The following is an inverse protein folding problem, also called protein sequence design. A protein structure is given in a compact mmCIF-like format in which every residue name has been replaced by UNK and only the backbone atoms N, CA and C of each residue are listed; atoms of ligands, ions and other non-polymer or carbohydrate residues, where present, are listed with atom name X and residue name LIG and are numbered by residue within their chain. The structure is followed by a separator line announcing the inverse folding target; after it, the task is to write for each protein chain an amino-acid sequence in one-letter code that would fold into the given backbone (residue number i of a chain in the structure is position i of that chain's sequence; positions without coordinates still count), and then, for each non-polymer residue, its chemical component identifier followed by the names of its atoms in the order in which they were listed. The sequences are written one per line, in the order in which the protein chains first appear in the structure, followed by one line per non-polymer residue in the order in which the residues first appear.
data_IF_241953289812
#
_entry.id   IF_241953289812
#
_cell.length_a   1.000
_cell.length_b   1.000
_cell.length_c   1.000
_cell.angle_alpha   90.00
_cell.angle_beta   90.00
_cell.angle_gamma   90.00
#
_symmetry.space_group_name_H-M   'P 1'
#
loop_
_entity.id
_entity.type
_entity.pdbx_description
1 polymer ?
#
# COMPACT_ATOMS: atom_id res chain seq x y z
N UNK A 1 24.08 -9.35 -6.41
CA UNK A 1 24.79 -10.47 -6.34
C UNK A 1 24.24 -11.35 -5.18
N UNK A 2 23.32 -11.05 -3.59
CA UNK A 2 22.95 -11.51 -2.76
C UNK A 2 21.51 -12.33 -3.41
N UNK A 3 20.56 -11.17 -4.01
CA UNK A 3 19.28 -11.58 -4.39
C UNK A 3 19.60 -12.81 -5.08
N UNK A 4 20.48 -12.66 -6.25
CA UNK A 4 20.41 -13.64 -7.65
C UNK A 4 20.85 -14.97 -6.86
N UNK A 5 21.82 -15.22 -5.86
CA UNK A 5 21.78 -16.08 -5.30
C UNK A 5 21.02 -16.87 -3.84
N UNK A 6 20.26 -15.91 -3.79
CA UNK A 6 18.99 -16.53 -2.87
C UNK A 6 17.91 -17.40 -3.58
N UNK A 7 17.54 -16.85 -5.06
CA UNK A 7 16.45 -17.06 -5.79
C UNK A 7 17.36 -18.65 -6.49
N UNK A 8 18.60 -18.93 -6.77
CA UNK A 8 19.55 -19.91 -7.61
C UNK A 8 19.62 -20.95 -6.36
N UNK A 9 19.46 -20.89 -5.14
CA UNK A 9 19.82 -21.48 -4.25
C UNK A 9 18.05 -22.26 -3.92
N UNK A 10 17.13 -21.39 -4.02
CA UNK A 10 15.54 -22.08 -4.13
C UNK A 10 15.37 -23.16 -5.54
N UNK A 11 16.55 -23.00 -6.61
CA UNK A 11 16.33 -24.07 -7.48
C UNK A 11 15.31 -23.00 -8.34
N UNK A 12 15.39 -21.96 -8.57
CA UNK A 12 14.91 -21.06 -9.22
C UNK A 12 16.20 -20.40 -10.50
N UNK A 13 15.91 -20.26 -11.62
CA UNK A 13 17.01 -19.86 -12.62
C UNK A 13 16.68 -18.31 -12.53
N UNK A 14 17.37 -17.13 -12.25
CA UNK A 14 17.47 -16.34 -12.43
C UNK A 14 17.84 -15.92 -13.95
N UNK A 15 15.86 -15.15 -14.88
CA UNK A 15 16.74 -14.92 -16.40
C UNK A 15 17.04 -13.42 -16.64
N UNK A 16 16.57 -11.96 -15.71
CA UNK A 16 17.17 -11.17 -15.81
C UNK A 16 16.36 -10.65 -13.98
N UNK A 17 17.91 -9.49 -14.36
CA UNK A 17 17.92 -8.40 -13.16
C UNK A 17 17.47 -6.91 -13.69
N UNK A 18 15.90 -6.63 -13.65
CA UNK A 18 15.56 -5.37 -13.55
C UNK A 18 14.98 -4.26 -12.48
N UNK A 19 15.23 -3.34 -12.64
CA UNK A 19 14.82 -1.83 -11.65
C UNK A 19 13.09 -1.71 -12.06
N UNK A 20 13.18 -1.68 -10.65
CA UNK A 20 11.06 -1.71 -10.97
C UNK A 20 10.68 -0.80 -11.61
N UNK A 21 11.67 0.92 -10.96
CA UNK A 21 11.01 2.22 -11.38
C UNK A 21 10.85 1.61 -13.00
N UNK A 22 12.04 1.31 -13.58
CA UNK A 22 11.71 1.15 -15.20
C UNK A 22 10.93 0.70 -15.49
N UNK A 23 10.62 -0.65 -14.72
CA UNK A 23 9.74 -1.81 -15.46
C UNK A 23 8.12 -1.51 -15.73
N UNK A 24 7.85 -0.56 -14.46
CA UNK A 24 6.29 -0.01 -13.74
C UNK A 24 6.40 1.26 -14.65
N UNK A 25 7.54 1.81 -15.40
CA UNK A 25 7.15 3.07 -16.02
C UNK A 25 6.68 2.39 -17.35
N UNK A 26 7.31 1.87 -18.13
CA UNK A 26 7.06 1.36 -19.11
C UNK A 26 5.59 0.60 -19.49
N UNK A 27 5.19 0.19 -18.16
CA UNK A 27 4.14 -0.95 -18.67
C UNK A 27 2.69 -0.44 -17.87
N UNK A 28 2.81 0.87 -17.15
CA UNK A 28 1.90 1.55 -16.29
C UNK A 28 1.48 2.53 -17.62
N UNK A 29 2.28 3.40 -17.91
CA UNK A 29 2.36 4.49 -18.83
C UNK A 29 2.32 3.96 -20.49
N UNK A 30 1.57 4.94 -21.02
CA UNK A 30 0.87 4.75 -22.05
C UNK A 30 2.46 5.10 -23.16
N UNK A 31 1.97 5.33 -24.44
CA UNK A 31 3.25 5.84 -25.15
C UNK A 31 3.48 7.53 -25.13
N UNK A 32 1.99 8.06 -25.27
CA UNK A 32 1.86 9.40 -25.17
C UNK A 32 2.76 10.16 -23.80
N UNK A 33 1.95 9.31 -22.62
CA UNK A 33 2.83 9.82 -20.88
C UNK A 33 4.34 8.98 -21.04
N UNK A 34 5.02 8.38 -21.64
CA UNK A 34 6.20 8.23 -21.34
C UNK A 34 7.13 9.31 -22.36
N UNK A 35 6.71 9.73 -23.59
CA UNK A 35 6.96 10.55 -24.21
C UNK A 35 7.09 12.05 -23.69
N UNK A 36 5.74 12.53 -23.42
CA UNK A 36 5.49 13.98 -23.22
C UNK A 36 5.94 13.96 -21.46
N UNK A 37 6.04 13.18 -20.84
CA UNK A 37 6.41 13.37 -19.47
C UNK A 37 5.55 12.48 -18.50
N UNK A 38 5.71 11.56 -17.29
CA UNK A 38 4.57 11.09 -16.49
C UNK A 38 5.31 10.78 -15.44
N UNK A 39 4.85 11.11 -14.13
CA UNK A 39 5.06 10.40 -13.14
C UNK A 39 4.69 9.28 -12.47
N UNK A 40 4.96 7.85 -12.12
CA UNK A 40 4.59 6.85 -11.40
C UNK A 40 4.65 6.73 -10.08
N UNK A 41 3.69 6.58 -9.22
CA UNK A 41 4.28 6.47 -7.78
C UNK A 41 3.52 5.23 -7.13
N UNK A 42 4.45 4.52 -6.71
CA UNK A 42 3.99 2.93 -5.79
C UNK A 42 4.20 3.14 -4.67
N UNK A 43 2.72 3.18 -4.00
CA UNK A 43 2.05 3.09 -2.41
C UNK A 43 2.53 1.81 -2.08
N UNK A 44 3.19 1.35 -1.68
CA UNK A 44 3.65 0.18 -1.36
C UNK A 44 3.08 0.11 0.41
N UNK A 45 3.22 -1.34 0.78
CA UNK A 45 3.55 -1.25 2.21
C UNK A 45 4.65 -0.64 3.46
N UNK A 46 5.52 -1.00 2.83
CA UNK A 46 6.58 -0.88 3.74
C UNK A 46 7.33 0.54 2.84
N UNK A 47 7.46 1.30 1.89
CA UNK A 47 7.94 1.97 0.95
C UNK A 47 7.02 2.60 0.18
N UNK A 48 7.70 3.96 -0.07
CA UNK A 48 6.92 4.35 -1.51
C UNK A 48 7.86 4.83 -2.58
N UNK A 49 7.32 4.16 -3.71
CA UNK A 49 8.53 4.25 -4.80
C UNK A 49 8.19 5.59 -5.85
N UNK A 50 8.86 6.69 -6.83
CA UNK A 50 8.46 7.35 -7.31
C UNK A 50 9.28 7.27 -8.54
N UNK A 51 8.73 7.35 -9.73
CA UNK A 51 9.78 7.13 -10.92
C UNK A 51 8.78 8.13 -11.97
N UNK A 52 9.55 8.96 -12.48
CA UNK A 52 8.75 9.68 -13.86
C UNK A 52 10.13 9.23 -15.24
N UNK A 53 9.09 9.45 -16.40
CA UNK A 53 9.72 8.99 -17.48
C UNK A 53 9.41 10.25 -18.59
N UNK A 54 9.93 10.60 -18.88
CA UNK A 54 9.97 11.48 -20.24
C UNK A 54 11.09 10.99 -21.43
N UNK A 55 10.07 11.45 -22.68
CA UNK A 55 11.31 10.98 -24.15
C UNK A 55 11.59 9.41 -24.08
N UNK A 56 10.85 8.73 -23.64
CA UNK A 56 11.10 7.76 -23.31
C UNK A 56 11.94 6.74 -22.28
N UNK A 57 12.70 7.59 -21.63
CA UNK A 57 13.65 7.28 -21.04
C UNK A 57 13.55 8.27 -19.56
N UNK A 58 14.00 7.13 -18.31
CA UNK A 58 13.43 7.57 -17.10
C UNK A 58 14.38 8.28 -16.70
N UNK A 59 14.13 9.86 -16.25
CA UNK A 59 14.69 11.02 -15.83
C UNK A 59 14.65 11.25 -14.41
N UNK A 60 13.80 10.46 -13.55
CA UNK A 60 13.97 10.41 -11.79
C UNK A 60 13.44 8.96 -11.44
N UNK A 61 14.16 8.92 -10.43
CA UNK A 61 13.40 7.98 -9.19
C UNK A 61 14.08 7.81 -7.95
N UNK A 62 13.10 7.93 -6.93
CA UNK A 62 13.58 7.83 -5.31
C UNK A 62 12.23 6.81 -4.23
N UNK A 63 13.42 6.29 -4.41
CA UNK A 63 12.42 5.60 -2.71
C UNK A 63 12.12 6.36 -1.26
N UNK A 64 11.09 6.16 -0.78
CA UNK A 64 10.93 6.91 0.39
C UNK A 64 11.03 5.56 1.69
N UNK A 65 11.31 5.21 2.64
CA UNK A 65 11.21 3.80 2.82
C UNK A 65 9.83 3.91 4.05
N UNK A 66 8.81 4.82 3.48
CA UNK A 66 7.13 5.03 4.28
C UNK A 66 6.41 4.39 3.16
N UNK A 67 5.37 3.95 3.79
CA UNK A 67 4.01 3.35 2.90
C UNK A 67 3.09 2.71 3.71
N UNK A 68 2.08 1.87 3.30
CA UNK A 68 1.36 1.77 4.49
C UNK A 68 1.61 1.26 6.00
N UNK A 69 2.55 0.40 5.80
CA UNK A 69 2.85 0.22 7.78
C UNK A 69 3.01 1.03 8.36
N UNK A 70 3.06 2.39 7.90
CA UNK A 70 3.14 3.76 8.49
C UNK A 70 2.00 3.81 8.93
N UNK A 71 0.99 4.07 8.12
CA UNK A 71 -0.31 4.45 8.78
C UNK A 71 -0.91 3.60 9.76
N UNK A 72 -0.53 1.96 9.64
CA UNK A 72 -0.77 1.30 10.89
C UNK A 72 -0.04 1.32 11.66
N UNK A 73 1.01 2.40 12.04
CA UNK A 73 1.85 2.61 12.67
C UNK A 73 1.36 3.63 13.87
N UNK A 74 0.70 4.75 13.02
CA UNK A 74 0.16 6.34 13.59
C UNK A 74 -1.02 5.29 13.84
N UNK A 75 -1.91 4.58 12.83
CA UNK A 75 -3.38 4.49 14.29
C UNK A 75 -2.84 3.57 15.20
N UNK A 76 -2.19 2.44 15.33
CA UNK A 76 -1.92 1.81 16.73
C UNK A 76 -0.90 2.92 17.37
N UNK A 77 -0.73 3.42 17.07
CA UNK A 77 0.21 4.87 18.71
C UNK A 77 -0.92 5.93 18.65
N UNK A 78 -1.58 6.06 18.11
CA UNK A 78 -2.84 7.25 18.17
C UNK A 78 -3.96 6.46 19.30
N UNK A 79 -4.24 5.46 18.79
CA UNK A 79 -5.58 4.96 19.45
C UNK A 79 -4.85 3.76 20.77
N UNK A 80 -3.63 3.86 20.81
CA UNK A 80 -3.10 2.62 21.79
C UNK A 80 -3.39 1.61 21.57
N UNK A 81 -3.85 0.75 20.00
CA UNK A 81 -4.24 -0.27 20.12
C UNK A 81 -2.54 -1.11 19.44
N UNK A 82 -3.36 -2.92 19.43
CA UNK A 82 -2.20 -3.37 18.78
C UNK A 82 -2.11 -3.28 17.23
N UNK A 83 -0.71 -3.76 16.72
CA UNK A 83 -0.49 -3.45 15.67
C UNK A 83 -1.48 -4.54 14.85
N UNK A 84 -2.02 -5.67 14.66
CA UNK A 84 -2.96 -6.00 14.09
C UNK A 84 -4.75 -5.68 14.10
N UNK A 85 -4.83 -5.12 14.99
CA UNK A 85 -6.34 -4.23 15.25
C UNK A 85 -5.65 -3.03 14.15
N UNK A 86 -4.77 -2.06 14.18
CA UNK A 86 -4.96 -0.98 13.24
C UNK A 86 -4.41 -1.79 12.12
N UNK A 87 -3.90 -2.50 11.94
CA UNK A 87 -3.94 -3.20 10.73
C UNK A 87 -5.32 -3.25 9.86
N UNK A 88 -6.29 -3.91 10.67
CA UNK A 88 -7.77 -4.45 10.12
C UNK A 88 -8.50 -2.96 10.25
N UNK A 89 -8.40 -2.40 11.34
CA UNK A 89 -8.89 -0.73 11.05
C UNK A 89 -8.56 -0.30 9.63
N UNK A 90 -7.23 -0.15 9.42
CA UNK A 90 -6.77 0.20 8.01
C UNK A 90 -7.71 -0.22 6.88
N UNK A 91 -7.80 -1.77 6.94
CA UNK A 91 -8.07 -2.39 5.90
C UNK A 91 -9.86 -2.32 5.55
N UNK A 92 -10.70 -2.66 7.12
CA UNK A 92 -11.71 -2.49 6.48
C UNK A 92 -12.65 -0.80 7.18
N UNK A 93 -11.97 -0.04 7.33
CA UNK A 93 -12.66 1.32 7.33
C UNK A 93 -11.80 2.55 7.11
N UNK A 94 -10.63 2.17 6.60
CA UNK A 94 -9.66 3.26 5.98
C UNK A 94 -10.58 3.83 4.95
N UNK A 95 -9.99 5.46 5.47
CA UNK A 95 -10.21 6.60 4.22
C UNK A 95 -9.55 7.59 4.41
N UNK A 96 -8.69 7.89 3.28
CA UNK A 96 -7.71 8.87 3.47
C UNK A 96 -8.35 10.15 3.23
N UNK A 97 -9.44 10.54 2.73
CA UNK A 97 -10.60 11.66 2.88
C UNK A 97 -11.44 12.03 3.92
N UNK A 98 -10.67 13.06 4.64
CA UNK A 98 -11.62 13.05 6.05
C UNK A 98 -13.15 13.80 5.28
N UNK A 99 -13.36 14.39 4.18
CA UNK A 99 -14.72 14.79 4.19
C UNK A 99 -15.55 13.82 3.53
N UNK A 100 -15.36 12.82 3.09
CA UNK A 100 -15.95 11.81 2.70
C UNK A 100 -16.19 10.46 4.26
N UNK A 101 -15.65 10.57 5.32
CA UNK A 101 -15.58 10.30 6.19
C UNK A 101 -16.73 10.36 7.31
N UNK A 102 -17.39 9.79 7.75
CA UNK A 102 -18.56 9.74 8.51
C UNK A 102 -18.07 10.06 9.93
N UNK A 103 -19.33 11.18 10.59
CA UNK A 103 -18.85 11.85 11.87
C UNK A 103 -19.63 11.16 13.08
N UNK A 104 -21.19 10.30 12.80
CA UNK A 104 -21.77 10.02 13.38
C UNK A 104 -21.68 7.99 13.12
N UNK A 105 -21.21 7.12 12.07
CA UNK A 105 -20.52 6.06 12.46
C UNK A 105 -19.70 6.00 13.14
N UNK A 106 -19.44 4.71 14.11
CA UNK A 106 -18.20 4.39 14.79
C UNK A 106 -18.08 3.40 14.90
N UNK A 107 -16.92 2.65 15.38
CA UNK A 107 -16.18 1.19 15.06
C UNK A 107 -15.14 1.29 16.15
N UNK A 108 -15.83 0.40 17.78
CA UNK A 108 -15.32 -0.19 18.32
C UNK A 108 -13.75 -1.04 18.42
N UNK A 109 -12.92 -0.37 19.30
CA UNK A 109 -11.31 -0.30 18.98
C UNK A 109 -11.40 -0.99 20.37
N UNK A 110 -10.17 -2.06 20.78
CA UNK A 110 -9.57 -2.67 21.53
C UNK A 110 -8.38 -2.22 21.88
N UNK A 111 -8.20 -0.98 23.23
CA UNK A 111 -6.86 -0.23 23.77
C UNK A 111 -6.61 -0.84 24.69
N UNK A 112 -5.05 -0.88 24.39
CA UNK A 112 -4.20 -1.09 25.66
C UNK A 112 -4.41 -0.16 26.95
N UNK A 113 -5.27 -0.85 28.16
CA UNK A 113 -5.12 -0.25 29.73
C UNK A 113 -6.69 -0.02 29.59
N UNK A 114 -7.72 0.17 28.81
CA UNK A 114 -9.26 -0.32 29.03
C UNK A 114 -9.59 -0.94 28.98
N UNK A 115 -10.34 -1.24 30.19
CA UNK A 115 -11.55 -2.97 29.94
C UNK A 115 -12.65 -3.31 29.14
N UNK A 116 -12.89 -2.00 28.85
CA UNK A 116 -13.92 -2.24 27.44
C UNK A 116 -13.18 -1.65 26.33
N UNK A 117 -13.68 -2.11 24.89
CA UNK A 117 -14.02 -0.78 23.37
C UNK A 117 -14.27 0.12 23.47
N UNK A 118 -13.24 1.17 23.01
CA UNK A 118 -13.30 2.13 22.79
C UNK A 118 -14.03 2.63 21.77
N UNK A 119 -15.03 3.49 21.40
CA UNK A 119 -15.51 3.98 20.67
C UNK A 119 -14.99 5.41 19.78
N UNK A 120 -15.07 4.97 18.07
CA UNK A 120 -14.04 6.10 17.47
C UNK A 120 -14.71 6.43 16.78
N UNK A 121 -14.97 7.83 15.58
CA UNK A 121 -15.73 7.82 14.63
C UNK A 121 -14.82 7.61 13.14
N UNK A 122 -15.43 7.23 12.73
CA UNK A 122 -14.44 6.88 10.80
C UNK A 122 -13.64 8.25 10.84
N UNK A 123 -14.34 9.41 10.62
CA UNK A 123 -13.51 10.42 10.83
C UNK A 123 -12.11 10.91 11.51
N UNK A 124 -12.72 10.40 12.63
CA UNK A 124 -11.55 10.73 13.48
C UNK A 124 -9.77 9.43 12.84
N UNK A 125 -10.39 8.17 12.59
CA UNK A 125 -9.65 7.28 11.77
C UNK A 125 -8.80 8.00 10.42
N UNK A 126 -9.47 8.73 9.96
CA UNK A 126 -9.32 9.23 8.82
C UNK A 126 -8.66 10.03 8.58
N UNK A 127 -8.58 10.95 9.86
CA UNK A 127 -7.92 11.69 10.70
C UNK A 127 -6.23 11.33 10.54
N UNK A 128 -5.86 10.20 11.11
CA UNK A 128 -5.13 9.80 11.26
C UNK A 128 -4.34 9.50 9.90
N UNK A 129 -4.93 8.78 8.98
CA UNK A 129 -4.45 8.19 8.13
C UNK A 129 -4.49 8.88 7.15
N UNK A 130 -4.77 10.38 6.64
CA UNK A 130 -4.91 11.67 6.24
C UNK A 130 -3.52 12.31 6.02
N UNK A 131 -3.23 12.12 7.57
CA UNK A 131 -1.95 12.70 7.95
C UNK A 131 -0.90 12.24 7.30
N UNK A 132 -0.62 10.92 7.60
CA UNK A 132 0.50 9.95 6.91
C UNK A 132 0.61 9.73 5.64
N UNK A 133 -0.83 10.11 4.72
CA UNK A 133 -0.80 10.07 3.47
C UNK A 133 -0.42 11.31 3.10
N UNK A 134 -0.50 12.58 3.29
CA UNK A 134 -0.43 13.79 3.19
C UNK A 134 1.13 13.85 3.39
N UNK A 135 1.38 13.68 4.03
CA UNK A 135 3.45 13.39 4.74
C UNK A 135 3.69 12.99 3.88
N UNK A 136 3.48 11.49 3.00
CA UNK A 136 4.37 10.96 2.39
C UNK A 136 4.38 11.83 0.69
N UNK A 137 3.35 11.93 0.58
CA UNK A 137 2.78 12.58 -1.06
C UNK A 137 3.48 14.09 -0.74
N UNK A 138 3.58 15.14 0.21
CA UNK A 138 4.01 16.37 0.47
C UNK A 138 5.71 16.42 0.23
N UNK A 139 6.23 15.11 1.00
CA UNK A 139 7.67 14.63 0.31
C UNK A 139 8.27 14.63 -1.28
N UNK A 140 7.10 13.88 -1.93
CA UNK A 140 6.83 13.48 -2.86
C UNK A 140 6.78 14.75 -3.38
N UNK A 141 5.79 15.54 -3.50
CA UNK A 141 5.73 16.82 -4.33
C UNK A 141 6.90 17.79 -3.88
N UNK A 142 8.24 18.15 -3.17
CA UNK A 142 9.08 18.36 -2.99
C UNK A 142 10.18 18.47 -3.91
N UNK A 143 10.47 16.86 -4.19
CA UNK A 143 11.14 16.07 -4.86
C UNK A 143 11.15 16.72 -6.22
N UNK A 144 9.69 16.27 -6.35
CA UNK A 144 9.15 16.62 -7.87
C UNK A 144 9.44 18.12 -8.45
N UNK A 145 8.89 18.65 -7.49
CA UNK A 145 9.16 20.25 -7.70
C UNK A 145 10.54 20.95 -8.01
N UNK A 146 11.81 20.18 -6.59
CA UNK A 146 12.74 20.55 -7.12
C UNK A 146 13.44 19.95 -8.36
N UNK A 147 13.03 18.71 -9.00
CA UNK A 147 13.65 18.30 -10.61
C UNK A 147 12.52 18.95 -11.74
N UNK A 148 11.68 19.92 -11.01
CA UNK A 148 10.95 20.36 -12.15
C UNK A 148 10.34 19.45 -12.68
N UNK A 149 9.72 18.45 -12.23
CA UNK A 149 9.22 17.19 -13.01
C UNK A 149 7.51 17.39 -12.46
N UNK A 150 7.17 18.35 -11.58
CA UNK A 150 5.60 18.17 -11.27
C UNK A 150 4.37 18.61 -12.32
N UNK A 151 4.96 19.01 -13.35
CA UNK A 151 3.72 20.04 -14.56
C UNK A 151 4.04 18.81 -15.85
N UNK A 152 3.88 18.16 -15.53
CA UNK A 152 4.39 16.61 -16.86
C UNK A 152 3.10 16.48 -17.58
N UNK A 153 2.78 16.96 -18.84
CA UNK A 153 1.34 16.67 -19.56
C UNK A 153 0.92 15.22 -19.21
N UNK A 154 1.08 14.40 -19.06
CA UNK A 154 0.75 12.99 -18.66
C UNK A 154 0.63 13.16 -17.18
N UNK A 155 0.65 14.16 -16.27
CA UNK A 155 0.19 13.78 -14.73
C UNK A 155 1.16 12.90 -13.96
N UNK A 156 0.41 12.16 -13.32
CA UNK A 156 0.47 11.42 -11.79
C UNK A 156 -0.48 9.79 -11.97
N UNK A 157 0.53 9.19 -12.05
CA UNK A 157 -0.66 7.57 -11.98
C UNK A 157 -0.03 7.09 -10.78
N UNK A 158 -0.67 6.74 -9.94
CA UNK A 158 -0.63 6.22 -8.55
C UNK A 158 -1.05 4.44 -8.88
N UNK A 159 -0.35 3.68 -8.46
CA UNK A 159 0.24 2.36 -8.04
C UNK A 159 0.19 1.63 -7.22
N UNK A 160 -0.10 0.47 -6.49
CA UNK A 160 0.40 -0.57 -5.32
C UNK A 160 -1.09 -0.54 -3.94
N UNK A 161 -0.70 -1.18 -3.09
CA UNK A 161 -1.74 -1.73 -2.61
C UNK A 161 -1.91 -0.39 -1.62
N UNK A 162 -1.34 0.61 -1.02
CA UNK A 162 -1.72 1.91 0.25
C UNK A 162 -2.73 2.32 -1.46
N UNK A 163 -2.32 2.85 -2.54
CA UNK A 163 -2.92 3.80 -3.54
C UNK A 163 -4.52 3.61 -3.18
N UNK A 164 -5.03 1.78 -3.17
CA UNK A 164 -6.22 1.48 -3.50
C UNK A 164 -7.46 2.27 -2.44
N UNK A 165 -6.70 2.80 -1.23
CA UNK A 165 -7.87 3.10 0.03
C UNK A 165 -8.28 4.29 -0.36
N UNK A 166 -9.84 4.24 -0.05
CA UNK A 166 -10.57 5.52 -0.31
C UNK A 166 -9.98 6.63 -0.37
N UNK A 167 -10.00 7.57 -0.91
CA UNK A 167 -9.46 8.96 -0.87
C UNK A 167 -7.92 9.26 -1.03
N UNK A 168 -7.27 8.43 -1.47
CA UNK A 168 -5.90 8.70 -1.70
C UNK A 168 -5.58 9.33 -2.88
N UNK A 169 -6.57 9.16 -3.58
CA UNK A 169 -6.76 9.58 -5.36
C UNK A 169 -6.88 11.11 -5.05
N UNK A 170 -7.81 11.65 -4.12
CA UNK A 170 -8.34 12.58 -3.95
C UNK A 170 -7.26 13.41 -3.72
N UNK A 171 -6.66 13.12 -2.37
CA UNK A 171 -5.88 14.08 -1.31
C UNK A 171 -4.57 13.96 -2.28
N UNK A 172 -4.39 13.03 -3.49
CA UNK A 172 -3.01 13.00 -3.77
C UNK A 172 -3.36 14.24 -5.01
N UNK A 173 -4.85 14.16 -5.72
CA UNK A 173 -5.34 15.15 -6.60
C UNK A 173 -5.02 17.08 -5.71
N UNK A 174 -5.55 17.26 -4.58
CA UNK A 174 -4.74 18.26 -4.04
C UNK A 174 -3.70 18.62 -3.60
N UNK A 175 -2.66 17.15 -3.44
CA UNK A 175 -1.36 18.04 -3.22
C UNK A 175 -0.93 18.06 -4.01
N UNK A 176 -1.14 17.51 -4.97
CA UNK A 176 -0.08 17.89 -6.47
C UNK A 176 -0.42 18.93 -7.49
N UNK A 177 -2.08 19.23 -7.39
CA UNK A 177 -2.57 20.61 -8.18
C UNK A 177 -2.69 20.13 -9.87
N UNK A 178 -2.48 18.00 -10.47
CA UNK A 178 -2.51 17.79 -11.24
C UNK A 178 -3.26 16.76 -11.11
N UNK A 179 -3.51 16.42 -12.76
CA UNK A 179 -4.64 14.93 -13.05
C UNK A 179 -3.36 13.62 -12.18
N UNK A 180 -4.35 13.37 -11.24
CA UNK A 180 -4.04 11.96 -10.62
C UNK A 180 -4.63 10.86 -11.18
N UNK A 181 -4.23 9.82 -11.65
CA UNK A 181 -5.46 8.54 -11.82
C UNK A 181 -4.58 7.10 -11.34
N UNK A 182 -5.54 6.03 -10.58
CA UNK A 182 -5.25 4.62 -10.11
C UNK A 182 -5.06 4.33 -11.13
N UNK A 183 -3.60 3.57 -11.34
CA UNK A 183 -3.44 2.60 -12.44
C UNK A 183 -4.62 0.98 -11.53
N UNK A 184 -5.17 0.35 -12.81
CA UNK A 184 -5.99 -0.79 -12.40
C UNK A 184 -5.35 -2.15 -13.86
N UNK A 185 -4.53 -3.07 -13.39
CA UNK A 185 -4.57 -3.91 -14.13
C UNK A 185 -5.18 -4.74 -15.16
N UNK A 186 -5.13 -4.62 -16.26
CA UNK A 186 -6.43 -5.35 -16.79
C UNK A 186 -5.88 -6.91 -17.40
N UNK A 187 -5.21 -7.80 -16.25
CA UNK A 187 -4.99 -8.97 -16.62
C UNK A 187 -6.40 -9.69 -15.93
N UNK A 188 -7.19 -10.45 -16.44
CA UNK A 188 -7.93 -11.42 -15.67
C UNK A 188 -7.26 -12.08 -14.14
N UNK A 189 -7.82 -11.70 -13.26
CA UNK A 189 -7.86 -12.67 -11.77
C UNK A 189 -6.70 -11.96 -11.17
N UNK A 190 -6.36 -10.42 -11.81
CA UNK A 190 -5.45 -10.18 -11.01
C UNK A 190 -4.86 -8.20 -11.08
N UNK A 191 -6.72 -8.06 -11.02
CA UNK A 191 -7.00 -6.66 -11.22
C UNK A 191 -6.99 -5.24 -9.69
N UNK A 192 -5.66 -6.00 -9.41
CA UNK A 192 -5.57 -5.21 -7.91
C UNK A 192 -4.45 -4.58 -7.92
N UNK A 193 -3.88 -2.71 -8.39
CA UNK A 193 -3.04 -2.52 -8.20
C UNK A 193 -1.86 -2.80 -7.43
N UNK A 194 -1.96 -3.60 -6.30
CA UNK A 194 -1.36 -3.70 -5.76
C UNK A 194 0.17 -4.84 -6.61
N UNK A 195 -0.43 -6.05 -7.34
CA UNK A 195 0.11 -6.69 -8.40
C UNK A 195 0.93 -5.85 -9.25
N UNK A 196 0.84 -4.32 -9.59
CA UNK A 196 1.74 -3.47 -10.74
C UNK A 196 2.87 -3.79 -10.44
N UNK A 197 3.72 -4.12 -9.77
CA UNK A 197 5.07 -4.10 -9.80
C UNK A 197 5.26 -5.13 -10.16
N UNK A 198 5.00 -6.52 -9.93
CA UNK A 198 5.49 -8.04 -10.65
C UNK A 198 4.81 -7.81 -12.15
N UNK A 199 3.16 -7.62 -11.85
CA UNK A 199 2.67 -7.57 -13.48
C UNK A 199 3.67 -6.75 -14.54
N UNK A 200 4.13 -5.87 -14.42
CA UNK A 200 5.51 -4.89 -15.08
C UNK A 200 6.94 -5.42 -14.77
N UNK A 201 7.30 -6.26 -14.02
CA UNK A 201 8.62 -6.84 -14.17
C UNK A 201 8.40 -7.81 -15.16
N UNK A 202 7.09 -8.77 -15.30
CA UNK A 202 6.81 -9.97 -16.62
C UNK A 202 6.52 -8.88 -17.57
N UNK A 203 5.91 -8.15 -17.74
CA UNK A 203 5.84 -7.27 -19.09
C UNK A 203 6.90 -6.60 -19.71
N UNK A 204 7.55 -5.98 -18.65
CA UNK A 204 8.84 -5.59 -19.08
C UNK A 204 9.99 -6.29 -19.98
N UNK A 205 10.05 -7.64 -19.33
CA UNK A 205 11.08 -8.96 -19.82
C UNK A 205 10.44 -9.71 -21.17
N UNK A 206 9.34 -9.79 -21.33
CA UNK A 206 8.42 -10.18 -22.52
C UNK A 206 8.85 -9.24 -23.60
N UNK A 207 8.58 -7.98 -23.27
CA UNK A 207 8.70 -6.85 -24.40
C UNK A 207 10.28 -6.48 -24.86
N UNK A 208 11.34 -7.13 -24.20
CA UNK A 208 12.54 -7.19 -24.68
C UNK A 208 12.46 -7.82 -26.05
N UNK A 209 13.32 -6.22 -26.52
CA UNK A 209 13.75 -7.12 -28.48
C UNK A 209 15.10 -7.92 -28.35
N UNK A 210 15.15 -8.49 -29.43
CA UNK A 210 16.05 -9.52 -29.67
C UNK A 210 17.86 -8.56 -29.54
N UNK A 211 17.43 -7.36 -29.84
CA UNK A 211 18.66 -6.35 -29.59
C UNK A 211 18.72 -5.56 -28.32
N UNK A 212 18.20 -6.15 -27.57
CA UNK A 212 18.11 -5.62 -26.05
C UNK A 212 18.23 -6.15 -25.42
N UNK A 213 18.25 -7.60 -25.96
CA UNK A 213 19.09 -8.74 -25.31
C UNK A 213 20.36 -8.98 -25.56
N UNK A 214 20.71 -8.86 -26.81
CA UNK A 214 21.70 -8.37 -27.08
C UNK A 214 23.05 -7.47 -26.54
N UNK A 215 22.43 -6.27 -26.45
CA UNK A 215 23.22 -5.32 -25.80
C UNK A 215 23.07 -5.71 -24.43
N UNK A 216 21.99 -6.36 -23.57
CA UNK A 216 22.33 -6.46 -22.43
C UNK A 216 23.59 -7.66 -22.02
N UNK A 217 23.72 -8.12 -22.96
CA UNK A 217 24.17 -9.51 -23.06
C UNK A 217 25.71 -9.34 -23.46
N UNK A 218 25.97 -7.85 -24.36
CA UNK A 218 27.38 -7.32 -24.34
C UNK A 218 27.64 -6.85 -23.25
N UNK A 219 26.53 -5.71 -22.29
CA UNK A 219 27.13 -5.05 -21.72
C UNK A 219 27.88 -5.85 -19.55
N UNK A 220 27.03 -7.02 -19.66
CA UNK A 220 26.92 -7.80 -18.69
C UNK A 220 28.06 -9.15 -18.72
N UNK A 221 28.68 -9.25 -20.17
CA UNK A 221 29.74 -10.48 -20.03
C UNK A 221 29.14 -11.84 -20.60
N UNK A 222 29.73 -12.42 -20.76
CA UNK A 222 29.69 -14.05 -20.91
C UNK A 222 29.00 -14.94 -19.83
N UNK A 223 29.09 -14.46 -18.68
CA UNK A 223 28.13 -14.76 -17.77
C UNK A 223 26.26 -15.08 -17.77
N UNK A 224 26.13 -14.54 -18.76
CA UNK A 224 25.25 -14.43 -18.79
C UNK A 224 24.42 -14.67 -20.59
N UNK A 225 25.32 -15.55 -21.26
CA UNK A 225 25.28 -16.62 -22.26
C UNK A 225 25.46 -17.84 -21.92
N UNK A 226 25.65 -18.37 -20.74
CA UNK A 226 25.71 -19.58 -19.99
C UNK A 226 24.20 -20.49 -19.93
N UNK A 227 22.98 -19.78 -20.52
CA UNK A 227 21.75 -20.56 -20.79
C UNK A 227 21.80 -21.97 -20.74
N UNK A 228 21.97 -22.99 -19.71
CA UNK A 228 22.02 -24.18 -20.19
C UNK A 228 19.73 -24.24 -20.75
N UNK A 229 20.32 -25.46 -22.27
CA UNK A 229 18.87 -25.34 -22.12
C UNK A 229 18.00 -25.67 -21.47
N UNK A 230 16.71 -25.18 -21.36
CA UNK A 230 15.76 -25.58 -20.08
C UNK A 230 15.40 -26.95 -20.76
N UNK A 231 15.83 -27.99 -20.44
CA UNK A 231 15.21 -29.41 -20.64
C UNK A 231 13.59 -28.97 -19.91
N UNK A 232 12.62 -28.93 -20.92
CA UNK A 232 11.34 -28.84 -20.75
C UNK A 232 10.50 -29.77 -19.42
N UNK A 233 11.09 -30.47 -18.89
CA UNK A 233 10.64 -30.80 -17.57
C UNK A 233 10.13 -29.17 -16.79
N UNK A 234 9.05 -29.39 -16.66
CA UNK A 234 8.53 -28.19 -15.85
C UNK A 234 8.94 -28.88 -14.57
N UNK A 235 8.91 -28.22 -13.53
CA UNK A 235 9.37 -28.63 -12.18
C UNK A 235 7.76 -28.74 -11.22
N UNK A 236 7.22 -29.93 -12.04
CA UNK A 236 5.90 -30.74 -11.21
C UNK A 236 6.29 -30.04 -9.82
N UNK A 237 5.75 -28.86 -9.04
CA UNK A 237 5.65 -28.38 -8.03
C UNK A 237 4.60 -29.63 -7.13
N UNK A 238 4.93 -30.36 -6.43
CA UNK A 238 4.14 -31.29 -5.76
C UNK A 238 3.61 -30.49 -4.66
N UNK A 239 2.22 -29.90 -4.27
CA UNK A 239 2.09 -28.80 -3.25
C UNK A 239 1.35 -30.72 -2.71
N UNK A 240 2.91 -30.82 -1.40
CA UNK A 240 2.04 -32.22 -1.00
C UNK A 240 1.18 -31.37 -0.14
N UNK A 241 -0.27 -30.98 -0.60
CA UNK A 241 -1.42 -30.78 0.29
C UNK A 241 -1.34 -31.93 1.76
N UNK A 242 -0.65 -31.97 2.29
CA UNK A 242 -1.23 -32.76 3.53
C UNK A 242 -2.31 -30.84 4.23
N UNK A 243 -2.81 -32.02 4.47
CA UNK A 243 -4.46 -31.17 5.13
C UNK A 243 -3.84 -30.81 6.24
N UNK A 244 -4.14 -29.38 6.07
CA UNK A 244 -4.10 -28.12 7.70
C UNK A 244 -5.10 -29.41 8.40
N UNK A 245 -4.96 -29.51 9.76
CA UNK A 245 -5.31 -30.23 10.95
C UNK A 245 -6.32 -29.26 10.77
N UNK A 246 -7.86 -29.50 10.46
CA UNK A 246 -8.97 -28.87 11.16
C UNK A 246 -8.93 -28.05 12.03
N UNK A 247 -9.60 -26.80 12.06
CA UNK A 247 -10.08 -25.90 13.07
C UNK A 247 -10.33 -26.58 14.43
N UNK A 248 -9.71 -26.88 15.19
CA UNK A 248 -10.58 -27.39 16.67
C UNK A 248 -11.49 -26.56 16.96
N UNK A 249 -12.31 -27.04 16.89
CA UNK A 249 -13.82 -26.25 17.16
C UNK A 249 -13.97 -26.30 19.00
N UNK A 250 -13.89 -25.24 19.38
CA UNK A 250 -14.14 -25.07 20.66
C UNK A 250 -15.08 -25.40 21.48
N UNK A 251 -15.54 -26.64 22.02
CA UNK A 251 -16.71 -26.75 23.29
C UNK A 251 -17.30 -25.40 23.14
N UNK A 252 -18.74 -25.81 22.38
CA UNK A 252 -19.97 -24.64 22.37
C UNK A 252 -20.32 -24.43 23.81
N UNK A 253 -20.13 -23.55 24.66
CA UNK A 253 -20.88 -23.25 25.95
C UNK A 253 -21.92 -23.86 25.57
N UNK A 254 -22.94 -24.79 27.18
CA UNK A 254 -23.82 -25.34 26.80
C UNK A 254 -25.15 -24.13 27.18
N UNK A 255 -26.43 -24.00 26.88
CA UNK A 255 -27.38 -23.17 27.05
C UNK A 255 -27.53 -23.06 28.51
N UNK A 256 -27.63 -22.15 28.83
CA UNK A 256 -27.85 -21.60 30.75
C UNK A 256 -29.47 -21.37 30.61
N UNK A 257 -29.68 -22.08 31.38
CA UNK A 257 -30.99 -21.32 31.34
C UNK A 257 -32.02 -20.29 32.06
N UNK A 258 -32.51 -19.44 31.48
CA UNK A 258 -32.96 -18.13 31.35
C UNK A 258 -34.52 -18.07 32.73
N UNK A 259 -33.85 -17.22 33.51
CA UNK A 259 -34.93 -17.39 34.54
C UNK A 259 -34.81 -16.00 35.27
N UNK A 260 -36.03 -15.82 35.07
CA UNK A 260 -35.99 -13.88 35.48
C UNK A 260 -35.49 -13.04 35.26
N UNK A 261 -36.37 -11.94 34.27
CA UNK A 261 -36.10 -11.09 34.10
C UNK A 261 -36.96 -9.93 35.41
N UNK A 262 -35.48 -9.20 35.59
CA UNK A 262 -35.86 -8.41 36.09
C UNK A 262 -35.87 -6.63 35.56
N UNK A 263 -36.74 -6.04 35.49
CA UNK A 263 -36.80 -4.82 34.96
C UNK A 263 -35.98 -3.48 35.74
N UNK A 264 -34.86 -3.11 35.66
CA UNK A 264 -33.79 -2.13 35.99
C UNK A 264 -34.66 -0.54 35.01
N UNK A 265 -34.61 0.62 35.66
CA UNK A 265 -35.04 1.99 35.19
C UNK A 265 -33.64 2.05 34.19
N UNK A 266 -33.54 2.59 33.10
CA UNK A 266 -32.56 3.25 32.23
C UNK A 266 -32.29 4.58 33.10
N UNK A 267 -31.06 4.96 33.21
CA UNK A 267 -30.81 6.24 33.53
C UNK A 267 -30.36 7.03 32.21
N UNK A 268 -30.87 8.48 32.71
CA UNK A 268 -30.77 9.49 31.50
C UNK A 268 -29.42 9.90 31.18
N UNK A 269 -29.36 10.02 30.22
CA UNK A 269 -28.31 10.76 29.82
C UNK A 269 -27.43 11.92 29.78
N UNK A 270 -26.81 11.87 30.46
CA UNK A 270 -25.61 13.11 30.70
C UNK A 270 -24.69 12.89 29.51
N UNK A 271 -24.67 13.82 28.42
CA UNK A 271 -24.10 13.89 27.54
C UNK A 271 -22.55 14.44 28.31
N UNK A 272 -21.62 13.95 27.71
CA UNK A 272 -20.57 13.83 27.93
C UNK A 272 -19.31 14.77 27.05
N UNK A 273 -19.53 15.93 27.04
CA UNK A 273 -18.91 17.19 25.73
C UNK A 273 -17.39 17.37 26.62
N UNK A 274 -17.04 16.67 27.52
CA UNK A 274 -15.68 17.18 27.82
C UNK A 274 -14.83 15.86 27.41
N UNK A 275 -15.37 14.83 27.07
CA UNK A 275 -14.17 14.00 26.67
C UNK A 275 -14.04 13.85 25.05
N UNK A 276 -15.05 14.41 24.62
CA UNK A 276 -14.68 14.61 22.79
C UNK A 276 -13.67 15.87 22.48
N UNK A 277 -13.57 17.22 23.62
CA UNK A 277 -12.17 17.90 23.36
C UNK A 277 -11.15 17.73 23.86
N UNK A 278 -11.19 16.43 24.80
CA UNK A 278 -9.84 16.42 25.32
C UNK A 278 -8.86 15.39 24.31
N UNK A 279 -9.72 14.30 23.13
CA UNK A 279 -9.66 13.79 22.64
C UNK A 279 -9.00 14.51 21.57
N UNK A 280 -9.57 15.73 20.67
CA UNK A 280 -8.75 16.40 19.89
C UNK A 280 -7.32 17.08 19.82
N UNK A 281 -7.65 17.43 21.00
CA UNK A 281 -6.83 18.77 21.76
C UNK A 281 -4.95 17.26 21.68
N UNK A 282 -5.46 15.84 21.82
CA UNK A 282 -4.20 15.21 21.89
C UNK A 282 -3.80 14.80 20.92
N UNK A 283 -4.63 15.08 19.58
CA UNK A 283 -3.96 14.58 18.31
C UNK A 283 -3.28 15.52 17.68
N UNK A 284 -3.83 16.90 17.96
CA UNK A 284 -2.85 18.14 17.70
C UNK A 284 -1.50 18.15 17.68
N UNK A 285 -1.34 18.29 19.41
CA UNK A 285 -0.30 17.46 19.93
C UNK A 285 0.32 16.24 19.36
N UNK A 286 0.26 15.27 19.47
CA UNK A 286 1.08 13.97 18.62
C UNK A 286 1.17 14.45 17.37
N UNK A 287 0.57 14.94 16.63
CA UNK A 287 0.91 15.15 15.03
C UNK A 287 1.86 16.05 14.75
N UNK A 288 2.08 17.20 16.19
CA UNK A 288 2.96 18.35 15.98
C UNK A 288 4.53 17.91 16.27
N UNK A 289 4.55 16.89 17.05
CA UNK A 289 5.60 15.82 17.49
C UNK A 289 6.28 15.10 16.34
N UNK A 290 5.21 14.57 16.06
CA UNK A 290 5.41 13.05 15.24
C UNK A 290 6.26 13.06 13.55
N UNK A 291 6.47 14.70 13.42
CA UNK A 291 7.05 15.15 12.18
C UNK A 291 8.15 16.25 12.68
N UNK A 292 8.87 16.38 13.34
CA UNK A 292 10.03 17.24 13.71
C UNK A 292 10.83 16.12 13.88
#
# INVERSE_FOLDING_TARGET
HNIRKTVERAGIQVENIVISPLAMTRAVLNEGEREFGATVIDMGGGQTTVATMRAQELQFTNIYPEGGEYITKDISKVLKTSMQIAEALKFNFGNADIEEASETETVQVEVVGENSPVEITEKYLAEIISARVKHILDRVKQDLTRGRLLDLPGGIVLVGGTAIMPGVVEVAQEIFETNVKLYIPNQVGIRNPMFANVISLVEYVGLLTEVDIIAQQAVCGEEYLRRKPIDNEAPTLSFDRTPAPAPRVAPQPSPVPVENTIEVPLPVEEENHEQKQKLGDRVRGIFGSMFD
#
